data_IF_017031866096
#
_entry.id   IF_017031866096
#
_cell.length_a   1.000
_cell.length_b   1.000
_cell.length_c   1.000
_cell.angle_alpha   90.00
_cell.angle_beta   90.00
_cell.angle_gamma   90.00
#
_symmetry.space_group_name_H-M   'P 1'
#
loop_
_entity.id
_entity.type
_entity.pdbx_description
1 polymer ?
#
# COMPACT_ATOMS: atom_id res chain seq x y z
N UNK A 1 -4.29 2.33 16.73
CA UNK A 1 -4.63 3.10 15.14
C UNK A 1 -3.21 2.70 14.29
N UNK A 2 -3.60 2.04 13.27
CA UNK A 2 -2.52 1.19 12.04
C UNK A 2 -2.10 2.37 11.20
N UNK A 3 -2.27 3.78 11.09
CA UNK A 3 -2.18 5.02 10.19
C UNK A 3 -1.03 6.00 11.12
N UNK A 4 -0.12 6.33 10.57
CA UNK A 4 1.08 6.85 10.92
C UNK A 4 0.69 8.48 11.63
N UNK A 5 1.57 8.94 12.90
CA UNK A 5 0.87 9.95 13.44
C UNK A 5 0.53 11.48 13.16
N UNK A 6 0.66 11.35 11.34
CA UNK A 6 1.03 12.80 11.13
C UNK A 6 -0.22 13.02 9.78
N UNK A 7 -0.08 14.23 8.88
CA UNK A 7 -0.25 14.66 7.69
C UNK A 7 0.45 13.64 6.55
N UNK A 8 -0.20 13.65 5.54
CA UNK A 8 0.79 13.12 3.98
C UNK A 8 1.28 14.17 3.76
N UNK A 9 2.48 14.10 3.58
CA UNK A 9 3.45 15.06 2.82
C UNK A 9 4.49 14.77 1.42
N UNK A 10 4.80 15.52 0.95
CA UNK A 10 5.33 15.88 -0.31
C UNK A 10 6.64 15.93 -0.15
N UNK A 11 7.30 14.75 -0.28
CA UNK A 11 8.88 14.58 0.10
C UNK A 11 9.48 15.62 -0.51
N UNK A 12 9.08 15.80 -2.06
CA UNK A 12 10.46 16.72 -2.96
C UNK A 12 9.92 17.82 -2.04
N UNK A 13 9.14 18.32 -1.59
CA UNK A 13 8.84 19.76 -1.15
C UNK A 13 9.25 20.08 -0.57
N UNK A 14 9.70 19.10 0.89
CA UNK A 14 10.27 19.20 2.07
C UNK A 14 11.72 19.64 2.01
N UNK A 15 12.29 18.26 0.44
CA UNK A 15 13.72 18.57 0.46
C UNK A 15 14.08 20.12 -0.69
N UNK A 16 13.58 20.78 -0.70
CA UNK A 16 13.48 21.62 -2.08
C UNK A 16 14.19 22.44 -1.70
N UNK A 17 14.24 23.39 -0.20
CA UNK A 17 15.53 23.68 0.21
C UNK A 17 17.24 23.06 0.31
N UNK A 18 17.00 22.10 0.06
CA UNK A 18 18.55 21.42 0.00
C UNK A 18 18.66 21.15 -1.42
N UNK A 19 19.89 22.17 -1.80
CA UNK A 19 20.29 22.01 -2.71
C UNK A 19 21.06 20.76 -3.80
N UNK A 20 21.77 20.39 -3.06
CA UNK A 20 22.64 19.37 -3.66
C UNK A 20 21.16 17.93 -3.70
N UNK A 21 20.34 18.00 -2.99
CA UNK A 21 19.67 16.79 -3.37
C UNK A 21 18.89 17.68 -4.50
N UNK A 22 18.69 18.97 -4.87
CA UNK A 22 17.80 19.40 -5.81
C UNK A 22 18.56 19.12 -7.24
N UNK A 23 20.29 19.47 -7.42
CA UNK A 23 20.70 19.72 -8.09
C UNK A 23 21.17 17.81 -8.89
N UNK A 24 20.70 16.85 -7.86
CA UNK A 24 21.13 15.25 -8.95
C UNK A 24 19.90 14.85 -9.39
N UNK A 25 20.05 14.47 -10.30
CA UNK A 25 18.53 13.44 -11.43
C UNK A 25 17.93 12.60 -10.55
N UNK A 26 18.70 11.83 -9.34
CA UNK A 26 17.75 11.31 -9.02
C UNK A 26 17.77 11.14 -7.83
N UNK A 27 16.71 10.86 -6.91
CA UNK A 27 16.10 11.02 -5.76
C UNK A 27 15.84 9.51 -4.67
N UNK A 28 16.64 9.47 -3.92
CA UNK A 28 16.79 8.15 -3.11
C UNK A 28 15.44 8.38 -1.62
N UNK A 29 14.92 8.00 -1.26
CA UNK A 29 14.10 8.41 -0.26
C UNK A 29 13.73 6.75 0.39
N UNK A 30 14.05 6.76 1.97
CA UNK A 30 14.20 5.75 2.67
C UNK A 30 13.36 6.14 3.54
N UNK A 31 11.62 5.40 3.54
CA UNK A 31 10.84 5.40 4.21
C UNK A 31 10.53 4.59 5.80
N UNK A 32 10.55 4.89 6.81
CA UNK A 32 10.68 3.85 7.85
C UNK A 32 9.93 3.92 8.88
N UNK A 33 9.03 2.96 8.88
CA UNK A 33 7.90 2.66 9.99
C UNK A 33 6.82 3.69 9.65
N UNK A 34 6.51 4.04 8.53
CA UNK A 34 5.19 5.02 7.87
C UNK A 34 4.24 4.18 8.19
N UNK A 35 4.03 2.89 8.46
CA UNK A 35 2.91 2.19 8.39
C UNK A 35 1.66 2.13 7.09
N UNK A 36 1.80 3.17 6.62
CA UNK A 36 0.82 2.98 5.23
C UNK A 36 1.65 3.78 3.65
N UNK A 37 1.19 4.00 2.84
CA UNK A 37 1.80 4.68 1.37
C UNK A 37 1.46 6.06 1.42
N UNK A 38 0.68 6.52 2.30
CA UNK A 38 0.43 8.04 2.29
C UNK A 38 1.33 8.95 1.44
N UNK A 39 2.77 9.29 1.98
CA UNK A 39 3.91 9.88 1.57
C UNK A 39 4.09 9.64 0.30
N UNK A 40 4.43 8.60 0.00
CA UNK A 40 4.26 7.96 -1.73
C UNK A 40 3.20 8.74 -2.48
N UNK A 41 2.05 8.36 -2.33
CA UNK A 41 0.99 8.58 -2.72
C UNK A 41 0.50 10.07 -2.82
N UNK A 42 0.61 10.93 -1.59
CA UNK A 42 1.16 12.47 -1.69
C UNK A 42 1.86 12.96 -2.86
N UNK A 43 3.64 12.42 -2.94
CA UNK A 43 4.54 12.72 -3.78
C UNK A 43 4.20 12.51 -5.11
N UNK A 44 3.99 11.43 -5.38
CA UNK A 44 3.08 11.50 -6.62
C UNK A 44 2.24 12.29 -7.50
N UNK A 45 1.15 12.53 -6.53
CA UNK A 45 0.14 13.22 -7.11
C UNK A 45 0.43 14.46 -7.28
N UNK A 46 1.49 15.13 -6.64
CA UNK A 46 2.28 16.37 -6.93
C UNK A 46 3.37 16.23 -7.80
N UNK A 47 3.79 15.22 -8.75
CA UNK A 47 4.95 15.15 -9.17
C UNK A 47 4.92 15.93 -10.25
N UNK A 48 4.09 16.71 -10.75
CA UNK A 48 3.89 17.47 -12.49
C UNK A 48 4.12 18.81 -11.80
N UNK A 49 4.13 19.04 -10.44
CA UNK A 49 5.07 20.61 -9.86
C UNK A 49 6.08 20.64 -9.96
N UNK A 50 7.12 19.42 -9.66
CA UNK A 50 8.47 19.50 -9.41
C UNK A 50 9.62 19.22 -10.57
N UNK A 51 10.79 19.81 -10.72
CA UNK A 51 11.59 19.65 -11.67
C UNK A 51 11.31 18.25 -12.04
N UNK A 52 11.36 17.52 -13.21
CA UNK A 52 11.37 16.23 -14.07
C UNK A 52 12.86 15.64 -13.58
N UNK A 53 12.59 14.33 -11.97
CA UNK A 53 13.58 13.93 -11.45
C UNK A 53 12.87 12.18 -11.50
N UNK A 54 14.12 11.18 -11.23
CA UNK A 54 13.55 10.39 -10.90
C UNK A 54 13.71 10.17 -9.46
N UNK A 55 12.49 9.48 -8.98
CA UNK A 55 12.50 9.07 -7.61
C UNK A 55 12.33 7.57 -7.07
N UNK A 56 13.16 7.13 -5.99
CA UNK A 56 13.03 5.64 -5.58
C UNK A 56 12.32 5.99 -4.29
N UNK A 57 11.64 5.15 -3.70
CA UNK A 57 10.89 5.16 -2.59
C UNK A 57 11.47 3.61 -1.93
N UNK A 58 12.42 3.59 -1.00
CA UNK A 58 12.56 2.51 -0.36
C UNK A 58 12.06 2.80 0.94
N UNK A 59 10.91 1.42 0.89
CA UNK A 59 9.93 1.21 1.74
C UNK A 59 10.45 0.47 3.12
N UNK A 60 10.59 0.50 4.52
CA UNK A 60 11.06 -0.24 5.82
C UNK A 60 10.25 -0.30 6.50
N UNK A 61 9.57 -1.56 6.88
CA UNK A 61 8.51 -2.11 7.94
C UNK A 61 8.88 -3.30 8.88
N UNK A 62 8.67 -2.86 9.93
CA UNK A 62 8.26 -4.25 10.77
C UNK A 62 7.94 -5.22 10.61
N UNK A 63 6.25 -5.06 10.47
CA UNK A 63 5.80 -5.82 10.37
C UNK A 63 5.07 -5.69 8.46
N UNK A 64 5.20 -7.23 8.28
CA UNK A 64 5.00 -7.65 6.68
C UNK A 64 3.56 -6.87 6.42
N UNK A 65 2.50 -7.34 7.11
CA UNK A 65 1.23 -6.76 7.05
C UNK A 65 1.04 -5.42 6.34
N UNK A 66 1.98 -4.40 7.06
CA UNK A 66 1.98 -2.90 6.58
C UNK A 66 2.18 -2.87 5.14
N UNK A 67 3.48 -3.50 4.71
CA UNK A 67 3.62 -3.43 3.48
C UNK A 67 2.84 -4.18 2.26
N UNK A 68 2.06 -5.55 2.63
CA UNK A 68 0.82 -5.81 1.87
C UNK A 68 0.06 -4.77 2.18
N UNK A 69 -0.25 -4.39 2.74
CA UNK A 69 -1.08 -3.26 2.78
C UNK A 69 -1.41 -2.02 2.11
N UNK A 70 0.19 -1.62 1.99
CA UNK A 70 0.44 -0.12 1.36
C UNK A 70 0.66 -0.97 -0.46
N UNK A 71 1.10 -1.92 -0.77
CA UNK A 71 0.71 -2.43 -2.01
C UNK A 71 -0.68 -2.50 -2.35
N UNK A 72 -1.69 -2.81 -1.58
CA UNK A 72 -3.26 -2.88 -1.92
C UNK A 72 -3.49 -1.42 -2.05
N UNK A 73 -3.65 -0.96 -1.10
CA UNK A 73 -3.53 1.22 -1.11
C UNK A 73 -2.65 1.74 -2.63
N UNK A 74 -1.87 1.39 -3.05
CA UNK A 74 -1.10 1.69 -4.49
C UNK A 74 -1.51 1.10 -5.72
N UNK A 75 -1.99 -0.30 -5.75
CA UNK A 75 -2.91 -0.72 -6.39
C UNK A 75 -4.15 -0.36 -6.87
N UNK A 76 -4.38 -0.13 -5.56
CA UNK A 76 -6.14 0.46 -5.66
C UNK A 76 -5.87 1.98 -6.31
N UNK A 77 -5.04 2.85 -5.77
CA UNK A 77 -4.96 4.43 -6.22
C UNK A 77 -4.68 3.98 -7.42
N UNK A 78 -3.94 3.42 -8.28
CA UNK A 78 -3.17 3.20 -9.66
C UNK A 78 -4.24 2.65 -10.30
N UNK A 79 -4.98 1.84 -10.08
CA UNK A 79 -6.44 1.22 -11.05
C UNK A 79 -6.43 2.02 -12.44
N UNK A 80 -6.54 1.48 -13.61
CA UNK A 80 -7.07 2.18 -15.20
C UNK A 80 -8.39 3.18 -14.83
N UNK A 81 -8.53 3.83 -14.86
CA UNK A 81 -9.52 4.67 -15.03
C UNK A 81 -11.10 3.69 -15.82
N UNK A 82 -10.74 3.24 -16.98
CA UNK A 82 -11.42 2.52 -17.74
C UNK A 82 -12.04 1.21 -16.68
N UNK A 83 -11.26 0.68 -15.65
CA UNK A 83 -11.85 -0.37 -14.64
C UNK A 83 -12.73 0.11 -13.37
N UNK A 84 -12.05 1.26 -12.92
CA UNK A 84 -12.34 1.95 -11.57
C UNK A 84 -12.19 3.67 -11.97
N UNK A 85 -13.78 4.11 -12.09
CA UNK A 85 -13.77 5.70 -12.25
C UNK A 85 -13.26 6.25 -10.93
N UNK A 86 -12.58 7.94 -10.89
CA UNK A 86 -12.30 8.34 -10.07
C UNK A 86 -12.47 8.22 -8.79
N UNK A 87 -14.10 8.33 -8.67
CA UNK A 87 -14.61 8.66 -7.62
C UNK A 87 -14.90 7.21 -6.73
N UNK A 88 -15.34 6.28 -7.66
CA UNK A 88 -15.45 4.86 -7.06
C UNK A 88 -13.84 4.66 -6.21
N UNK A 89 -13.02 4.99 -6.89
CA UNK A 89 -11.55 4.49 -6.61
C UNK A 89 -11.18 5.37 -5.23
N UNK A 90 -11.88 6.73 -5.31
CA UNK A 90 -11.12 7.09 -3.76
C UNK A 90 -11.92 6.61 -3.05
N UNK A 91 -13.36 6.10 -2.59
CA UNK A 91 -14.34 5.68 -1.67
C UNK A 91 -13.38 4.22 -1.57
N UNK A 92 -13.19 3.20 -2.37
CA UNK A 92 -12.99 2.11 -2.13
C UNK A 92 -11.27 2.07 -1.82
N UNK A 93 -10.49 2.76 -1.60
CA UNK A 93 -9.35 3.23 -0.93
C UNK A 93 -9.48 3.89 0.08
N UNK A 94 -10.42 4.88 0.36
CA UNK A 94 -10.59 5.31 1.86
C UNK A 94 -11.48 4.46 2.66
N UNK A 95 -12.33 3.27 2.16
CA UNK A 95 -12.45 2.33 3.03
C UNK A 95 -11.76 1.00 3.26
N UNK A 96 -10.67 0.68 2.20
CA UNK A 96 -9.39 -0.41 2.68
C UNK A 96 -8.73 0.54 3.63
N UNK A 97 -8.56 1.80 3.18
CA UNK A 97 -7.22 2.79 4.20
C UNK A 97 -7.94 3.23 5.90
N UNK A 98 -9.45 2.79 6.40
CA UNK A 98 -9.84 3.34 7.19
C UNK A 98 -10.93 2.37 8.11
N UNK A 99 -11.21 1.35 7.18
CA UNK A 99 -12.72 0.52 8.15
C UNK A 99 -12.04 -0.78 7.78
N UNK A 100 -12.35 -1.44 9.11
CA UNK A 100 -11.75 -2.65 9.47
C UNK A 100 -13.45 -3.67 9.00
N UNK A 101 -14.45 -3.03 9.03
CA UNK A 101 -15.53 -3.37 8.73
C UNK A 101 -16.36 -3.08 7.15
N UNK A 102 -15.67 -3.83 6.32
CA UNK A 102 -15.41 -3.19 4.71
C UNK A 102 -17.46 -3.59 4.57
N UNK A 103 -17.54 -3.05 3.13
CA UNK A 103 -18.99 -3.18 2.69
C UNK A 103 -19.08 -4.23 2.21
N UNK A 104 -19.56 -5.02 1.27
CA UNK A 104 -19.88 -6.44 0.65
C UNK A 104 -19.12 -5.98 -0.81
N UNK A 105 -19.53 -4.80 -1.56
CA UNK A 105 -18.38 -4.45 -2.85
C UNK A 105 -16.88 -4.78 -2.58
N UNK A 106 -16.35 -3.49 -1.26
CA UNK A 106 -15.28 -3.75 -1.03
C UNK A 106 -14.63 -4.54 -0.96
N UNK A 107 -15.32 -5.71 -0.19
CA UNK A 107 -14.69 -7.16 0.22
C UNK A 107 -14.46 -8.08 -0.56
N UNK A 108 -15.38 -7.79 -1.64
CA UNK A 108 -15.38 -8.44 -3.08
C UNK A 108 -14.06 -8.07 -3.93
N UNK A 109 -14.31 -6.74 -4.15
CA UNK A 109 -12.70 -5.92 -4.53
C UNK A 109 -11.45 -6.79 -4.04
N UNK A 110 -11.67 -6.71 -2.58
CA UNK A 110 -10.42 -6.99 -2.18
C UNK A 110 -9.95 -8.62 -1.67
N UNK A 111 -11.22 -9.08 -2.19
CA UNK A 111 -10.57 -11.07 -2.42
C UNK A 111 -9.67 -11.18 -3.65
N UNK A 112 -10.50 -9.58 -5.08
CA UNK A 112 -10.12 -10.46 -6.16
C UNK A 112 -8.72 -9.69 -6.66
N UNK A 113 -8.17 -8.78 -5.35
CA UNK A 113 -7.12 -7.75 -5.72
C UNK A 113 -5.94 -8.62 -4.20
N UNK A 114 -6.18 -9.74 -3.55
CA UNK A 114 -5.93 -10.49 -3.12
C UNK A 114 -5.33 -11.48 -3.91
N UNK A 115 -5.91 -12.29 -4.09
CA UNK A 115 -5.68 -13.13 -5.25
C UNK A 115 -4.74 -13.04 -6.35
N UNK A 116 -4.63 -11.35 -6.96
CA UNK A 116 -3.47 -10.97 -8.33
C UNK A 116 -2.44 -10.45 -7.07
N UNK A 117 -2.57 -10.31 -6.57
CA UNK A 117 -1.02 -9.91 -5.32
C UNK A 117 -0.38 -11.00 -5.07
N UNK A 118 -1.33 -12.28 -4.55
CA UNK A 118 -0.26 -13.62 -4.73
C UNK A 118 -0.12 -14.18 -6.00
N UNK A 119 0.17 -13.77 -6.88
CA UNK A 119 0.45 -13.82 -8.03
C UNK A 119 1.28 -12.63 -8.41
N UNK A 120 1.79 -11.61 -8.36
CA UNK A 120 2.27 -10.40 -8.14
C UNK A 120 3.35 -11.09 -7.36
N UNK A 121 3.76 -11.40 -6.03
CA UNK A 121 4.69 -11.56 -5.43
C UNK A 121 5.64 -13.32 -5.31
N UNK A 122 4.95 -14.01 -6.05
CA UNK A 122 4.83 -15.18 -6.81
C UNK A 122 5.92 -15.10 -7.74
N UNK A 123 5.56 -14.10 -9.26
CA UNK A 123 6.13 -13.75 -9.94
C UNK A 123 6.26 -12.66 -10.21
N UNK A 124 7.06 -12.30 -10.43
CA UNK A 124 8.07 -10.66 -10.80
C UNK A 124 8.08 -10.72 -12.03
N UNK A 125 7.52 -11.02 -13.06
CA UNK A 125 7.47 -10.66 -14.45
C UNK A 125 6.09 -10.07 -14.41
N UNK A 126 4.88 -11.25 -13.49
CA UNK A 126 3.50 -10.09 -13.51
C UNK A 126 3.80 -9.11 -13.01
N UNK A 127 4.35 -9.11 -11.76
CA UNK A 127 4.16 -7.84 -10.99
C UNK A 127 4.60 -6.89 -11.81
N UNK A 128 5.71 -6.97 -12.71
CA UNK A 128 6.46 -5.68 -13.47
C UNK A 128 5.30 -5.28 -14.39
N UNK A 129 4.37 -6.19 -14.74
CA UNK A 129 3.39 -5.82 -15.95
C UNK A 129 2.45 -5.02 -15.26
N UNK A 130 1.65 -5.83 -13.57
CA UNK A 130 0.95 -5.17 -13.26
C UNK A 130 0.88 -3.94 -13.11
N UNK A 131 1.84 -3.63 -11.84
CA UNK A 131 2.39 -2.72 -11.15
C UNK A 131 4.33 -2.37 -11.42
N UNK A 132 4.33 -1.81 -12.55
CA UNK A 132 6.36 -1.55 -12.72
C UNK A 132 6.27 -0.53 -12.08
N UNK A 133 5.77 0.35 -11.01
CA UNK A 133 6.35 1.46 -10.20
C UNK A 133 6.58 0.61 -8.85
N UNK A 134 6.51 -0.89 -8.51
CA UNK A 134 6.54 -1.18 -7.41
C UNK A 134 7.57 -2.45 -7.55
N UNK A 135 8.34 -2.68 -6.82
CA UNK A 135 9.67 -4.01 -6.67
C UNK A 135 9.93 -4.56 -5.47
N UNK A 136 9.92 -5.98 -5.32
CA UNK A 136 10.03 -6.46 -3.98
C UNK A 136 11.85 -6.81 -4.53
N UNK A 137 12.51 -6.68 -4.81
CA UNK A 137 13.84 -7.39 -5.47
C UNK A 137 14.77 -7.41 -3.85
N UNK A 138 14.59 -6.13 -3.42
CA UNK A 138 15.27 -6.20 -2.10
C UNK A 138 14.54 -7.11 -0.62
N UNK A 139 13.53 -7.73 -0.91
CA UNK A 139 13.01 -8.55 -0.07
C UNK A 139 13.58 -10.33 -0.24
N UNK A 140 13.93 -10.42 1.25
CA UNK A 140 14.36 -12.25 1.33
C UNK A 140 13.21 -13.12 1.07
N UNK A 141 13.40 -14.34 0.34
CA UNK A 141 12.38 -15.38 0.49
C UNK A 141 11.69 -15.75 1.04
N UNK A 142 11.78 -15.68 2.57
CA UNK A 142 11.21 -15.91 3.74
C UNK A 142 10.41 -14.86 3.85
N UNK A 143 10.45 -13.59 3.30
CA UNK A 143 9.54 -12.37 3.62
C UNK A 143 8.38 -12.30 1.93
N UNK A 144 8.77 -13.00 1.27
CA UNK A 144 8.06 -13.17 -0.05
C UNK A 144 7.20 -13.97 0.28
N UNK A 145 7.19 -15.31 1.16
CA UNK A 145 6.62 -16.27 1.46
C UNK A 145 5.81 -15.69 2.31
N UNK A 146 5.90 -15.10 3.17
CA UNK A 146 5.16 -14.54 4.22
C UNK A 146 4.10 -13.39 3.56
N UNK A 147 4.77 -12.81 2.60
CA UNK A 147 3.52 -12.05 1.87
C UNK A 147 2.59 -12.67 0.98
N UNK A 148 2.83 -13.87 0.38
CA UNK A 148 2.19 -14.51 -0.06
C UNK A 148 1.10 -15.08 1.14
N UNK A 149 1.41 -15.72 2.01
CA UNK A 149 0.51 -16.64 3.08
C UNK A 149 -0.37 -14.97 3.65
N UNK A 150 0.22 -13.53 3.79
CA UNK A 150 -1.23 -12.80 4.17
C UNK A 150 -1.71 -12.37 2.94
N UNK A 151 -1.46 -12.40 1.96
CA UNK A 151 -2.68 -12.58 0.47
C UNK A 151 -3.24 -13.38 0.23
N UNK A 152 -2.94 -14.92 0.04
CA UNK A 152 -3.81 -16.13 0.67
C UNK A 152 -4.67 -15.53 1.53
N UNK A 153 -4.31 -15.69 3.04
CA UNK A 153 -5.56 -15.10 4.30
C UNK A 153 -6.54 -13.94 3.93
N UNK A 154 -6.05 -13.53 3.28
CA UNK A 154 -7.22 -11.98 2.75
C UNK A 154 -7.97 -12.52 1.58
N UNK A 155 -7.58 -13.68 0.29
CA UNK A 155 -8.17 -13.99 -0.54
C UNK A 155 -9.35 -15.26 -0.13
N UNK A 156 -9.17 -15.34 1.14
CA UNK A 156 -10.30 -16.32 1.76
C UNK A 156 -11.42 -15.55 2.10
N UNK A 157 -10.90 -14.79 2.33
CA UNK A 157 -12.17 -13.90 2.70
C UNK A 157 -12.73 -14.02 4.42
N UNK A 158 -11.67 -14.73 4.76
CA UNK A 158 -12.25 -15.11 6.24
C UNK A 158 -12.35 -13.97 7.45
N UNK A 159 -12.54 -12.66 7.04
CA UNK A 159 -12.78 -11.62 7.90
C UNK A 159 -14.47 -11.89 8.22
N UNK A 160 -14.11 -12.31 9.32
CA UNK A 160 -15.18 -12.94 10.49
C UNK A 160 -15.47 -11.34 11.18
N UNK A 161 -16.82 -11.55 11.19
CA UNK A 161 -17.23 -10.32 11.59
C UNK A 161 -15.96 -9.49 12.53
N UNK A 162 -15.89 -8.54 12.80
CA UNK A 162 -14.77 -8.32 13.45
C UNK A 162 -15.36 -7.95 14.89
N UNK A 163 -16.50 -7.39 15.07
CA UNK A 163 -17.43 -7.20 16.12
C UNK A 163 -17.08 -8.85 16.77
N UNK A 164 -17.77 -9.53 16.36
CA UNK A 164 -17.83 -10.94 17.16
C UNK A 164 -16.28 -11.31 17.01
N UNK A 165 -15.00 -11.61 16.45
CA UNK A 165 -13.58 -11.60 16.89
C UNK A 165 -13.58 -10.91 18.17
N UNK A 166 -13.99 -9.02 17.84
CA UNK A 166 -13.86 -8.27 19.12
C UNK A 166 -14.28 -8.58 20.68
N UNK A 167 -15.70 -9.36 20.54
CA UNK A 167 -16.63 -9.86 21.46
C UNK A 167 -16.33 -10.64 22.45
N UNK A 168 -15.79 -11.76 20.97
CA UNK A 168 -15.49 -13.19 21.85
C UNK A 168 -13.98 -12.85 22.52
N UNK A 169 -12.96 -12.03 22.41
CA UNK A 169 -11.81 -11.94 22.76
C UNK A 169 -11.64 -11.41 24.28
N UNK A 170 -12.93 -10.08 24.37
CA UNK A 170 -13.05 -9.33 25.46
C UNK A 170 -14.11 -10.29 26.54
N UNK A 171 -14.44 -11.14 25.92
CA UNK A 171 -15.34 -12.45 26.99
C UNK A 171 -14.26 -13.21 27.40
N UNK A 172 -13.52 -13.75 26.46
CA UNK A 172 -12.34 -14.58 27.28
C UNK A 172 -10.95 -13.72 28.48
N UNK A 173 -11.60 -12.23 28.00
CA UNK A 173 -10.93 -11.70 29.42
C UNK A 173 -11.37 -11.20 30.73
N UNK A 174 -12.54 -11.46 30.84
CA UNK A 174 -13.78 -11.26 32.02
C UNK A 174 -13.97 -12.49 32.60
#
# INVERSE_FOLDING_TARGET
MLWGYGPAVDIIQEVSDVKYLMDRDELNVLIIGSSDGRHILQTIAKFYTHPKKKVNFYVAEVMLDMIARTMLLILTALEPPEKLGLFEKTRLWMEIYGNTLTRPNTSKYLVKKAHQLVHMVTDEAYLSFRLPLVSIGMMKYKERDNMETIFQFWAKNRFENVVKLWDGRIRQSL
#
